data_IF_389540364602
#
_entry.id   IF_389540364602
#
_cell.length_a   1.000
_cell.length_b   1.000
_cell.length_c   1.000
_cell.angle_alpha   90.00
_cell.angle_beta   90.00
_cell.angle_gamma   90.00
#
_symmetry.space_group_name_H-M   'P 1'
#
loop_
_entity.id
_entity.type
_entity.pdbx_description
1 polymer ?
#
# COMPACT_ATOMS: atom_id res chain seq x y z
N UNK A 1 -11.96 -8.46 -3.52
CA UNK A 1 -10.52 -9.39 -3.65
C UNK A 1 -10.19 -10.19 -4.64
N UNK A 2 -11.15 -11.12 -4.85
CA UNK A 2 -10.43 -12.06 -6.24
C UNK A 2 -9.88 -11.24 -7.89
N UNK A 3 -10.71 -10.08 -8.15
CA UNK A 3 -9.92 -9.46 -8.97
C UNK A 3 -8.37 -8.67 -8.46
N UNK A 4 -8.30 -8.40 -7.92
CA UNK A 4 -6.77 -7.96 -7.24
C UNK A 4 -5.68 -9.12 -7.33
N UNK A 5 -6.82 -10.39 -6.85
CA UNK A 5 -5.19 -11.26 -6.59
C UNK A 5 -5.07 -11.57 -8.01
N UNK A 6 -6.47 -11.87 -8.97
CA UNK A 6 -5.98 -12.24 -10.40
C UNK A 6 -5.19 -11.05 -11.32
N UNK A 7 -5.15 -9.92 -10.97
CA UNK A 7 -4.01 -8.78 -11.95
C UNK A 7 -2.56 -9.03 -11.29
N UNK A 8 -2.44 -9.72 -10.40
CA UNK A 8 -0.95 -9.97 -9.92
C UNK A 8 -0.54 -10.84 -10.58
N UNK A 9 -1.04 -12.16 -11.25
CA UNK A 9 -0.72 -13.46 -12.10
C UNK A 9 0.47 -12.87 -13.37
N UNK A 10 -0.62 -11.69 -13.68
CA UNK A 10 0.73 -11.24 -14.69
C UNK A 10 2.14 -10.74 -14.52
N UNK A 11 2.12 -9.96 -13.82
CA UNK A 11 2.96 -8.85 -13.20
C UNK A 11 4.39 -10.22 -12.77
N UNK A 12 3.72 -11.12 -12.11
CA UNK A 12 4.45 -12.39 -11.66
C UNK A 12 5.48 -12.92 -12.68
N UNK A 13 4.48 -13.75 -13.66
CA UNK A 13 4.99 -14.08 -15.03
C UNK A 13 5.74 -13.57 -15.74
N UNK A 14 5.91 -12.01 -16.02
CA UNK A 14 6.71 -11.43 -16.28
C UNK A 14 7.76 -11.28 -15.89
N UNK A 15 7.45 -10.59 -14.53
CA UNK A 15 9.01 -10.69 -13.90
C UNK A 15 10.01 -11.50 -13.74
N UNK A 16 9.35 -13.17 -13.72
CA UNK A 16 10.02 -14.50 -14.06
C UNK A 16 10.68 -14.66 -15.54
N UNK A 17 9.90 -14.49 -16.70
CA UNK A 17 10.24 -14.43 -17.94
C UNK A 17 11.49 -13.58 -18.18
N UNK A 18 11.37 -11.93 -17.76
CA UNK A 18 12.28 -11.14 -17.97
C UNK A 18 13.79 -11.17 -17.06
N UNK A 19 13.37 -12.23 -15.97
CA UNK A 19 14.62 -12.08 -15.42
C UNK A 19 15.75 -13.58 -15.98
N UNK A 20 14.95 -14.30 -16.90
CA UNK A 20 15.49 -15.56 -18.10
C UNK A 20 15.89 -14.41 -19.16
N UNK A 21 15.54 -13.78 -19.51
CA UNK A 21 15.61 -12.87 -20.48
C UNK A 21 17.59 -12.03 -20.16
N UNK A 22 17.27 -11.86 -19.16
CA UNK A 22 18.81 -10.97 -18.43
C UNK A 22 19.61 -11.79 -18.44
N UNK A 23 19.72 -13.41 -18.10
CA UNK A 23 20.59 -14.09 -18.17
C UNK A 23 20.86 -14.91 -20.15
N UNK A 24 20.44 -14.55 -20.66
CA UNK A 24 20.39 -14.78 -22.37
C UNK A 24 20.89 -14.30 -22.72
N UNK A 25 20.89 -12.41 -22.50
CA UNK A 25 21.78 -11.24 -22.67
C UNK A 25 22.84 -11.32 -23.65
N UNK A 26 22.94 -11.00 -24.81
CA UNK A 26 24.42 -11.17 -25.73
C UNK A 26 24.94 -9.87 -25.67
N UNK A 27 24.55 -8.69 -25.65
CA UNK A 27 24.92 -7.57 -25.51
C UNK A 27 24.27 -6.66 -24.11
N UNK A 28 25.06 -5.53 -23.41
CA UNK A 28 24.70 -4.87 -22.66
C UNK A 28 24.76 -5.55 -21.35
N UNK A 29 25.64 -6.92 -21.02
CA UNK A 29 25.61 -7.49 -20.34
C UNK A 29 25.33 -6.75 -18.41
N UNK A 30 26.24 -6.38 -18.27
CA UNK A 30 25.94 -5.64 -17.08
C UNK A 30 24.58 -4.75 -16.50
N UNK A 31 24.35 -3.88 -17.62
CA UNK A 31 23.33 -3.24 -17.47
C UNK A 31 21.97 -4.37 -17.15
N UNK A 32 21.82 -5.45 -18.03
CA UNK A 32 21.05 -6.43 -18.17
C UNK A 32 21.50 -7.30 -16.65
N UNK A 33 22.10 -7.72 -16.22
CA UNK A 33 22.39 -7.95 -14.82
C UNK A 33 21.64 -7.43 -13.52
N UNK A 34 22.58 -5.83 -14.03
CA UNK A 34 21.51 -5.31 -12.60
C UNK A 34 20.31 -4.98 -12.77
N UNK A 35 19.51 -4.80 -13.92
CA UNK A 35 17.77 -4.60 -13.51
C UNK A 35 17.88 -6.17 -13.30
N UNK A 36 18.39 -7.28 -13.60
CA UNK A 36 17.86 -8.60 -13.18
C UNK A 36 17.61 -8.42 -11.66
N UNK A 37 18.95 -8.29 -10.98
CA UNK A 37 18.64 -8.40 -9.15
C UNK A 37 17.22 -7.86 -9.00
N UNK A 38 16.76 -6.31 -9.58
CA UNK A 38 15.92 -5.58 -9.39
C UNK A 38 15.04 -6.67 -9.62
N UNK A 39 14.52 -7.61 -11.00
CA UNK A 39 13.56 -7.93 -11.10
C UNK A 39 12.97 -8.88 -10.62
N UNK A 40 14.36 -10.07 -9.91
CA UNK A 40 14.23 -11.10 -8.94
C UNK A 40 13.60 -10.29 -7.43
N UNK A 41 13.97 -9.10 -6.86
CA UNK A 41 13.39 -8.32 -6.08
C UNK A 41 12.26 -8.56 -5.90
N UNK A 42 11.54 -7.95 -7.05
CA UNK A 42 10.42 -7.64 -7.29
C UNK A 42 9.59 -8.43 -7.87
N UNK A 43 9.33 -9.68 -7.51
CA UNK A 43 9.20 -10.95 -8.12
C UNK A 43 8.62 -11.66 -6.70
N UNK A 44 9.82 -11.53 -5.67
CA UNK A 44 9.85 -11.80 -4.44
C UNK A 44 8.60 -10.86 -3.74
N UNK A 45 8.45 -9.36 -4.12
CA UNK A 45 7.25 -8.96 -3.47
C UNK A 45 6.03 -9.37 -3.82
N UNK A 46 6.27 -8.90 -5.63
CA UNK A 46 4.81 -9.51 -5.76
C UNK A 46 4.40 -11.02 -5.57
N UNK A 47 4.93 -12.00 -5.51
CA UNK A 47 4.47 -13.07 -5.11
C UNK A 47 3.96 -12.64 -3.41
N UNK A 48 4.42 -11.91 -2.54
CA UNK A 48 4.54 -11.87 -1.03
C UNK A 48 3.00 -10.98 -1.16
N UNK A 49 2.85 -10.33 -2.14
CA UNK A 49 1.51 -9.46 -2.52
C UNK A 49 0.01 -9.84 -2.71
N UNK A 50 0.35 -11.36 -3.77
CA UNK A 50 -0.42 -12.29 -3.80
C UNK A 50 -0.86 -13.18 -2.67
N UNK A 51 -0.16 -13.42 -1.46
CA UNK A 51 -0.90 -13.79 -0.31
C UNK A 51 -1.20 -13.22 0.69
N UNK A 52 -0.83 -11.51 0.34
CA UNK A 52 -1.26 -10.53 1.47
C UNK A 52 -2.80 -10.15 1.39
N UNK A 53 -3.63 -10.06 2.42
CA UNK A 53 -4.71 -9.05 1.96
C UNK A 53 -4.24 -7.46 1.87
N UNK A 54 -3.88 -6.96 0.81
CA UNK A 54 -3.55 -5.76 0.53
C UNK A 54 -5.01 -4.86 0.34
N UNK A 55 -4.52 -3.72 1.30
CA UNK A 55 -5.35 -2.34 0.69
C UNK A 55 -5.58 -1.75 -0.91
N UNK A 56 -7.32 -1.97 -1.29
CA UNK A 56 -7.22 -2.50 -2.37
C UNK A 56 -7.14 -1.31 -3.34
N UNK A 57 -7.09 0.02 -2.57
CA UNK A 57 -7.20 1.11 -4.00
C UNK A 57 -5.15 1.42 -3.90
N UNK A 58 -4.62 2.03 -3.02
CA UNK A 58 -3.76 2.18 -3.37
C UNK A 58 -2.90 0.75 -4.01
N UNK A 59 -3.07 -0.48 -3.75
CA UNK A 59 -2.92 -1.05 -4.56
C UNK A 59 -2.93 -1.62 -6.00
N UNK A 60 -4.07 -1.27 -6.14
CA UNK A 60 -4.04 -1.27 -7.98
C UNK A 60 -3.74 -0.47 -8.39
N UNK A 61 -3.19 0.69 -8.30
CA UNK A 61 -2.15 2.19 -8.52
C UNK A 61 -1.00 1.59 -8.61
N UNK A 62 -0.37 1.10 -7.36
CA UNK A 62 1.11 0.18 -7.77
C UNK A 62 1.16 -0.62 -8.40
N UNK A 63 0.20 -1.94 -8.38
CA UNK A 63 0.41 -3.04 -9.98
C UNK A 63 0.37 -2.34 -11.06
N UNK A 64 -0.57 -1.39 -11.17
CA UNK A 64 -0.48 -0.79 -12.73
C UNK A 64 0.70 -0.16 -12.70
N UNK A 65 1.26 0.63 -11.99
CA UNK A 65 2.92 0.87 -12.35
C UNK A 65 3.96 0.44 -12.38
N UNK A 66 3.71 -0.74 -11.42
CA UNK A 66 4.62 -1.78 -11.76
C UNK A 66 4.62 -2.69 -13.24
N UNK A 67 3.40 -2.91 -14.10
CA UNK A 67 3.12 -3.56 -14.91
C UNK A 67 3.95 -2.91 -15.86
N UNK A 68 3.45 -1.30 -16.20
CA UNK A 68 4.42 -0.47 -16.58
C UNK A 68 5.97 -0.42 -16.97
N UNK A 69 6.16 -0.32 -15.49
CA UNK A 69 7.97 -0.55 -15.08
C UNK A 69 8.73 -2.26 -15.63
N UNK A 70 7.59 -2.94 -15.47
CA UNK A 70 7.71 -4.48 -16.07
C UNK A 70 8.17 -4.81 -17.78
N UNK A 71 7.00 -4.38 -18.10
CA UNK A 71 6.75 -3.99 -19.70
C UNK A 71 7.93 -2.97 -20.56
N UNK A 72 8.82 -1.64 -19.77
CA UNK A 72 10.13 -1.31 -19.96
C UNK A 72 10.87 -2.32 -19.95
N UNK A 73 10.99 -2.91 -18.95
CA UNK A 73 11.99 -3.71 -18.94
C UNK A 73 12.11 -5.16 -19.72
N UNK A 74 11.06 -5.52 -20.04
CA UNK A 74 11.14 -6.51 -21.14
C UNK A 74 11.50 -5.87 -22.64
N UNK A 75 11.01 -5.06 -22.74
CA UNK A 75 11.42 -4.46 -24.26
C UNK A 75 13.06 -3.94 -24.30
N UNK A 76 13.35 -4.08 -23.11
CA UNK A 76 14.85 -3.41 -23.03
C UNK A 76 15.66 -4.80 -23.32
N UNK A 77 15.28 -5.78 -22.75
CA UNK A 77 15.61 -6.92 -22.37
C UNK A 77 15.66 -7.92 -23.48
N UNK A 78 14.53 -7.97 -24.13
CA UNK A 78 14.12 -8.61 -25.03
C UNK A 78 15.04 -8.05 -26.60
N UNK A 79 15.45 -7.02 -26.39
CA UNK A 79 16.41 -6.42 -27.08
C UNK A 79 18.01 -6.76 -27.28
N UNK A 80 17.86 -7.41 -25.74
CA UNK A 80 19.60 -7.66 -25.51
C UNK A 80 20.08 -8.93 -25.56
N UNK A 81 18.60 -9.87 -25.91
CA UNK A 81 18.74 -11.23 -26.20
C UNK A 81 18.91 -11.64 -27.83
N UNK A 82 18.44 -10.86 -28.35
CA UNK A 82 18.70 -10.96 -30.20
C UNK A 82 17.56 -12.15 -30.65
N UNK A 83 16.40 -12.13 -29.47
CA UNK A 83 15.37 -12.87 -29.40
C UNK A 83 14.13 -12.38 -30.66
N UNK A 84 14.38 -11.60 -31.64
CA UNK A 84 14.09 -11.57 -32.82
C UNK A 84 14.45 -12.20 -33.90
N UNK A 85 13.62 -12.21 -35.33
CA UNK A 85 14.32 -12.92 -36.66
C UNK A 85 15.09 -11.92 -37.30
N UNK A 86 15.29 -10.78 -37.14
CA UNK A 86 16.42 -9.53 -37.21
C UNK A 86 17.28 -9.75 -36.80
N UNK A 87 18.40 -11.31 -37.36
CA UNK A 87 19.68 -11.06 -37.05
C UNK A 87 20.34 -10.24 -37.20
N UNK A 88 21.52 -9.41 -35.78
CA UNK A 88 22.35 -8.04 -36.15
C UNK A 88 22.39 -7.15 -36.74
N UNK A 89 21.12 -6.73 -36.55
CA UNK A 89 21.30 -5.22 -37.65
C UNK A 89 20.92 -3.87 -36.00
N UNK A 90 21.66 -2.79 -36.00
CA UNK A 90 21.90 -2.14 -34.90
C UNK A 90 20.51 -2.11 -33.74
N UNK A 91 20.77 -3.05 -32.58
CA UNK A 91 19.83 -2.67 -31.51
C UNK A 91 20.19 -1.41 -30.97
N UNK A 92 19.62 -0.42 -31.78
CA UNK A 92 19.57 0.94 -31.06
C UNK A 92 18.81 1.41 -29.76
N UNK A 93 19.63 1.32 -28.56
CA UNK A 93 18.89 1.21 -27.36
C UNK A 93 19.28 2.97 -27.00
N UNK A 94 18.49 3.71 -27.24
CA UNK A 94 18.02 4.89 -26.54
C UNK A 94 19.41 5.33 -24.76
N UNK A 95 20.08 6.34 -25.04
CA UNK A 95 20.89 6.37 -24.33
C UNK A 95 19.79 7.07 -23.03
N UNK A 96 20.23 6.41 -21.93
CA UNK A 96 19.46 6.59 -20.71
C UNK A 96 18.34 5.48 -20.59
N UNK A 97 17.87 4.63 -21.58
CA UNK A 97 17.01 3.66 -21.36
C UNK A 97 16.87 2.89 -19.99
N UNK A 98 18.56 2.39 -19.84
CA UNK A 98 18.34 1.59 -18.93
C UNK A 98 18.38 2.07 -17.52
N UNK A 99 18.96 3.29 -17.47
CA UNK A 99 18.48 4.43 -15.73
C UNK A 99 17.32 4.27 -15.91
N UNK A 100 16.40 4.59 -16.77
CA UNK A 100 14.96 4.78 -16.57
C UNK A 100 14.67 3.90 -16.12
N UNK A 101 14.39 2.47 -16.80
CA UNK A 101 13.60 1.65 -16.30
C UNK A 101 14.67 0.99 -14.73
N UNK A 102 15.45 1.08 -14.65
CA UNK A 102 15.98 1.13 -13.29
C UNK A 102 15.12 1.87 -12.38
N UNK A 103 15.26 3.13 -12.68
CA UNK A 103 14.86 3.91 -11.91
C UNK A 103 12.91 3.37 -12.08
N UNK A 104 12.22 2.99 -12.45
CA UNK A 104 10.63 2.68 -12.38
C UNK A 104 11.06 1.60 -11.69
N UNK A 105 11.83 0.62 -11.68
CA UNK A 105 11.84 -0.77 -10.78
C UNK A 105 12.06 -0.04 -9.36
N UNK A 106 12.90 0.25 -9.11
CA UNK A 106 13.39 0.92 -8.16
C UNK A 106 12.02 2.19 -7.71
N UNK A 107 11.55 2.54 -8.00
CA UNK A 107 9.94 3.17 -7.49
C UNK A 107 8.73 1.76 -6.99
N UNK A 108 8.52 1.10 -8.23
CA UNK A 108 7.81 0.16 -8.16
C UNK A 108 8.18 -1.08 -6.44
N UNK A 109 9.52 -1.36 -6.75
CA UNK A 109 9.81 -1.97 -5.11
C UNK A 109 9.72 -1.17 -4.19
N UNK A 110 10.60 0.26 -3.98
CA UNK A 110 9.85 0.95 -2.37
C UNK A 110 7.96 1.00 -2.73
N UNK A 111 7.37 0.81 -3.81
CA UNK A 111 5.95 1.09 -3.41
C UNK A 111 4.91 0.04 -2.68
N UNK A 112 5.84 -1.33 -3.72
CA UNK A 112 5.28 -2.60 -3.06
C UNK A 112 5.64 -2.89 -1.87
N UNK A 113 6.94 -2.71 -1.20
CA UNK A 113 7.35 -3.30 0.34
C UNK A 113 6.37 -2.13 0.86
N UNK A 114 6.35 -0.98 0.60
CA UNK A 114 4.80 0.13 1.63
C UNK A 114 3.95 -0.77 1.49
N UNK A 115 3.20 -1.01 0.89
CA UNK A 115 1.92 -1.52 0.53
C UNK A 115 1.48 -2.56 1.65
N UNK A 116 2.65 -3.56 1.16
CA UNK A 116 3.19 -4.66 2.28
C UNK A 116 3.10 -4.33 3.71
N UNK A 117 4.06 -3.68 3.62
CA UNK A 117 4.12 -2.98 5.16
C UNK A 117 3.19 -2.52 6.02
N UNK A 118 2.09 -1.83 5.19
CA UNK A 118 0.77 -1.21 5.67
C UNK A 118 -0.34 -2.12 5.31
N UNK A 119 -0.23 -3.10 4.89
CA UNK A 119 -1.55 -4.29 4.70
C UNK A 119 -1.18 -5.08 5.98
N UNK A 120 0.34 -5.11 6.44
CA UNK A 120 -0.04 -6.04 7.77
C UNK A 120 0.56 -5.44 9.19
N UNK A 121 -0.36 -4.51 9.35
CA UNK A 121 -0.12 -3.76 10.52
C UNK A 121 -1.20 -4.17 12.16
N UNK A 122 -1.42 -5.01 11.73
CA UNK A 122 -2.02 -6.04 12.53
C UNK A 122 -1.24 -7.17 13.45
N UNK A 123 0.22 -7.24 12.42
CA UNK A 123 1.04 -8.66 12.96
C UNK A 123 2.54 -7.58 13.31
N UNK A 124 2.78 -6.26 13.01
CA UNK A 124 3.70 -5.30 13.70
C UNK A 124 3.73 -5.20 15.29
N UNK A 125 4.23 -5.86 16.03
CA UNK A 125 5.44 -5.26 17.09
C UNK A 125 5.98 -4.59 16.82
N UNK A 126 5.82 -2.91 17.69
CA UNK A 126 6.73 -1.79 17.02
C UNK A 126 7.98 -1.71 16.82
N UNK A 127 8.46 -2.55 16.96
CA UNK A 127 10.30 -2.98 17.14
C UNK A 127 10.82 -3.21 15.70
N UNK A 128 10.07 -2.93 14.58
CA UNK A 128 11.02 -3.17 13.43
C UNK A 128 11.44 -1.39 12.88
N UNK A 129 12.54 -0.78 13.44
CA UNK A 129 13.62 0.18 13.53
C UNK A 129 13.64 0.33 11.87
N UNK A 130 13.16 1.49 11.27
CA UNK A 130 13.68 2.88 11.11
C UNK A 130 14.29 2.68 9.20
N UNK A 131 14.33 1.47 8.27
CA UNK A 131 15.23 1.81 6.66
C UNK A 131 14.61 2.23 6.17
N UNK A 132 12.93 2.77 6.49
CA UNK A 132 11.79 3.53 5.31
C UNK A 132 11.35 4.61 5.46
N UNK A 133 12.39 5.78 5.85
CA UNK A 133 12.16 7.33 6.01
C UNK A 133 11.94 7.82 4.52
N UNK A 134 10.59 7.81 4.08
CA UNK A 134 10.05 8.65 2.92
C UNK A 134 9.46 8.01 2.68
N UNK A 135 8.59 9.16 1.82
CA UNK A 135 7.00 8.80 1.55
C UNK A 135 7.17 8.22 0.01
N UNK A 136 6.11 6.92 -0.18
CA UNK A 136 6.63 6.07 -1.16
C UNK A 136 6.17 6.55 -2.78
N UNK A 137 7.11 6.50 -3.87
CA UNK A 137 7.11 7.07 -4.78
C UNK A 137 5.65 7.32 -5.51
N UNK A 138 4.57 6.18 -5.13
CA UNK A 138 3.20 6.70 -5.47
C UNK A 138 2.91 7.73 -4.84
N UNK A 139 2.87 8.17 -3.41
CA UNK A 139 2.55 9.51 -3.07
C UNK A 139 3.12 10.66 -3.13
N UNK A 140 4.34 10.93 -4.23
CA UNK A 140 5.22 11.75 -4.50
C UNK A 140 4.34 13.08 -5.23
N UNK A 141 3.14 13.15 -5.76
CA UNK A 141 2.51 14.34 -6.65
C UNK A 141 1.57 14.45 -5.64
N UNK A 142 0.75 13.69 -4.25
CA UNK A 142 -0.27 13.79 -3.87
C UNK A 142 0.41 13.62 -2.23
N UNK A 143 1.33 13.94 -1.06
CA UNK A 143 1.93 13.89 -0.17
C UNK A 143 0.54 13.24 1.03
N UNK A 144 -0.54 14.35 0.86
CA UNK A 144 -1.31 13.91 1.92
C UNK A 144 -2.21 12.52 1.69
N UNK A 145 -2.21 12.15 0.44
CA UNK A 145 -2.91 10.46 0.42
C UNK A 145 -2.03 9.47 1.12
N UNK A 146 -1.35 9.37 1.15
CA UNK A 146 0.32 8.65 2.05
C UNK A 146 -0.49 8.29 3.18
N UNK A 147 -0.76 10.03 4.30
CA UNK A 147 -1.06 9.97 5.38
C UNK A 147 -2.89 9.38 5.76
N UNK A 148 -3.79 9.96 4.20
CA UNK A 148 -4.78 9.20 4.55
C UNK A 148 -5.10 7.87 4.29
N UNK A 149 -4.07 7.56 3.70
CA UNK A 149 -4.12 5.65 3.84
C UNK A 149 -3.55 5.13 4.33
N UNK A 150 -2.50 5.07 5.21
CA UNK A 150 -2.35 5.16 6.57
C UNK A 150 -3.20 5.06 7.64
N UNK A 151 -3.93 6.08 7.71
CA UNK A 151 -4.61 5.93 8.94
C UNK A 151 -6.11 5.41 8.34
N UNK A 152 -6.28 4.84 7.24
CA UNK A 152 -7.78 4.11 6.59
C UNK A 152 -7.34 2.48 6.80
N UNK A 153 -6.13 2.36 6.63
CA UNK A 153 -4.97 1.11 7.05
C UNK A 153 -5.39 0.80 8.59
N UNK A 154 -4.85 1.90 9.77
CA UNK A 154 -5.26 1.59 10.60
C UNK A 154 -6.51 1.62 11.43
N UNK A 155 -7.22 1.90 10.50
CA UNK A 155 -9.01 1.86 10.55
C UNK A 155 -9.29 0.26 10.03
N UNK A 156 -8.90 0.01 9.31
CA UNK A 156 -9.22 -1.79 8.37
C UNK A 156 -8.79 -2.80 9.94
N UNK A 157 -7.47 -2.34 9.77
CA UNK A 157 -6.94 -3.30 10.56
C UNK A 157 -6.30 -3.63 11.95
N UNK A 158 -6.04 -2.41 12.61
CA UNK A 158 -5.69 -1.94 13.90
C UNK A 158 -6.17 -2.64 14.91
N UNK A 159 -5.99 -2.16 15.92
CA UNK A 159 -6.44 -2.95 17.22
C UNK A 159 -7.85 -1.58 17.84
N UNK A 160 -8.62 -1.61 18.65
CA UNK A 160 -9.41 -0.80 18.88
C UNK A 160 -9.52 0.46 19.38
N UNK A 161 -8.45 0.38 20.12
CA UNK A 161 -8.00 1.96 20.49
C UNK A 161 -7.19 2.78 19.45
N UNK A 162 -6.42 2.31 18.77
CA UNK A 162 -5.64 2.89 17.36
C UNK A 162 -6.18 2.89 16.02
N UNK A 163 -7.06 1.90 16.25
CA UNK A 163 -8.75 2.25 15.33
C UNK A 163 -9.69 3.83 15.68
N UNK A 164 -9.56 4.05 17.36
CA UNK A 164 -10.01 5.21 17.63
C UNK A 164 -9.41 6.40 17.50
N UNK A 165 -7.87 6.68 17.27
CA UNK A 165 -7.26 7.39 16.91
C UNK A 165 -7.15 7.63 15.70
N UNK A 166 -6.99 6.72 14.72
CA UNK A 166 -7.21 6.89 13.19
C UNK A 166 -8.27 7.28 12.94
N UNK A 167 -9.74 7.16 13.29
CA UNK A 167 -10.96 7.80 13.11
C UNK A 167 -11.24 9.68 13.45
N UNK A 168 -10.48 9.76 14.85
CA UNK A 168 -10.15 10.70 14.88
C UNK A 168 -9.99 11.68 13.86
N UNK A 169 -8.13 11.49 13.57
CA UNK A 169 -7.22 12.03 12.86
C UNK A 169 -8.26 11.86 11.37
N UNK A 170 -8.47 10.96 11.04
CA UNK A 170 -9.47 11.32 9.46
C UNK A 170 -10.55 11.84 9.44
N UNK A 171 -10.79 12.27 10.67
CA UNK A 171 -12.26 13.31 10.99
C UNK A 171 -11.08 14.85 10.94
N UNK A 172 -10.20 15.13 11.49
CA UNK A 172 -9.67 16.67 11.33
C UNK A 172 -9.14 16.90 10.79
N UNK A 173 -8.38 15.88 9.64
CA UNK A 173 -7.81 15.91 8.21
C UNK A 173 -9.39 16.63 7.27
N UNK A 174 -10.75 15.85 7.43
CA UNK A 174 -11.70 16.22 6.71
C UNK A 174 -12.22 17.21 7.32
N UNK A 175 -12.51 17.32 8.30
CA UNK A 175 -12.91 18.67 8.74
C UNK A 175 -12.10 20.50 8.33
N UNK A 176 -10.80 19.82 8.44
CA UNK A 176 -9.59 20.65 8.38
C UNK A 176 -9.31 21.28 6.96
N UNK A 177 -10.05 20.64 5.79
CA UNK A 177 -9.95 20.80 4.21
C UNK A 177 -10.89 20.02 3.63
N UNK A 178 -11.88 20.46 3.10
CA UNK A 178 -12.58 19.95 1.77
C UNK A 178 -11.88 18.89 0.92
N UNK A 179 -11.08 19.30 -0.01
CA UNK A 179 -10.15 18.74 -0.30
C UNK A 179 -9.87 17.23 0.17
N UNK A 180 -9.09 17.22 1.51
CA UNK A 180 -9.09 15.90 2.01
C UNK A 180 -10.36 14.82 2.44
N UNK A 181 -11.25 15.90 2.89
CA UNK A 181 -12.94 15.55 2.87
C UNK A 181 -13.25 14.20 1.47
N UNK A 182 -12.69 15.12 0.61
CA UNK A 182 -13.35 14.20 -1.03
C UNK A 182 -11.91 12.84 -1.06
N UNK A 183 -10.83 13.19 -1.08
CA UNK A 183 -9.96 12.36 -0.98
C UNK A 183 -10.27 11.10 -0.19
N UNK A 184 -10.58 11.38 1.45
CA UNK A 184 -11.04 10.14 2.37
C UNK A 184 -12.05 9.53 1.43
N UNK A 185 -13.11 10.35 1.02
CA UNK A 185 -14.50 9.31 0.24
C UNK A 185 -13.80 9.03 -1.19
N UNK A 186 -12.87 9.10 -1.59
CA UNK A 186 -12.57 8.29 -3.08
C UNK A 186 -11.50 7.32 -2.51
N UNK A 187 -11.00 7.26 -2.07
CA UNK A 187 -9.91 6.72 -1.23
C UNK A 187 -10.43 5.42 -0.16
N UNK A 188 -11.79 5.25 -0.44
CA UNK A 188 -13.19 4.19 0.77
C UNK A 188 -12.97 4.20 2.34
N UNK A 189 -12.42 5.55 2.57
CA UNK A 189 -12.77 5.77 4.17
C UNK A 189 -13.57 5.71 4.96
N UNK A 190 -14.71 5.96 4.48
CA UNK A 190 -16.32 6.26 5.04
C UNK A 190 -16.66 4.58 5.70
N UNK A 191 -16.54 3.51 4.74
CA UNK A 191 -16.70 2.25 5.11
C UNK A 191 -15.81 1.56 6.48
N UNK A 192 -14.88 2.06 6.22
CA UNK A 192 -13.91 1.43 7.62
C UNK A 192 -14.78 2.40 9.07
N UNK A 193 -14.99 3.71 8.58
CA UNK A 193 -15.42 4.38 9.95
C UNK A 193 -16.88 3.90 10.02
N UNK A 194 -18.03 3.75 9.60
CA UNK A 194 -18.99 3.32 9.97
C UNK A 194 -19.01 1.77 10.32
N UNK A 195 -18.02 1.03 9.95
CA UNK A 195 -17.94 -0.18 10.90
C UNK A 195 -17.79 -0.09 12.30
N UNK A 196 -17.14 0.52 12.62
CA UNK A 196 -16.09 1.08 13.95
C UNK A 196 -17.71 1.41 14.78
N UNK A 197 -18.14 2.52 14.37
CA UNK A 197 -19.88 2.72 14.89
C UNK A 197 -20.71 1.68 14.95
N UNK A 198 -20.47 0.67 14.32
CA UNK A 198 -21.28 -0.16 14.41
C UNK A 198 -20.99 -1.43 15.66
N UNK A 199 -19.29 -1.23 15.76
CA UNK A 199 -18.85 -2.02 16.75
C UNK A 199 -18.85 -1.80 18.43
N UNK A 200 -18.73 -0.17 18.14
CA UNK A 200 -18.97 0.69 19.69
C UNK A 200 -20.52 0.49 19.89
N UNK A 201 -21.63 0.30 18.99
CA UNK A 201 -22.98 -0.21 19.60
C UNK A 201 -23.63 -0.97 20.61
N UNK A 202 -22.71 -2.40 20.34
CA UNK A 202 -23.02 -3.41 20.87
C UNK A 202 -22.58 -3.40 22.28
N UNK A 203 -21.23 -2.80 22.90
CA UNK A 203 -20.36 -2.45 23.52
C UNK A 203 -21.07 -1.80 24.81
N UNK A 204 -21.77 -0.26 23.93
CA UNK A 204 -22.46 1.07 24.75
C UNK A 204 -23.70 0.14 25.50
N UNK A 205 -24.09 -0.81 24.99
CA UNK A 205 -25.07 -1.31 25.10
C UNK A 205 -25.18 -2.25 26.50
N UNK A 206 -23.73 -2.61 26.63
CA UNK A 206 -23.73 -3.98 27.82
C UNK A 206 -22.89 -3.12 28.91
N UNK A 207 -22.54 -1.86 29.10
CA UNK A 207 -22.21 -1.18 30.26
C UNK A 207 -23.49 -0.67 31.34
N UNK A 208 -23.58 -1.37 31.92
CA UNK A 208 -24.69 -1.19 33.01
C UNK A 208 -24.48 0.56 33.46
N UNK A 209 -25.91 1.05 33.10
CA UNK A 209 -26.37 2.41 32.97
C UNK A 209 -26.48 2.17 34.75
N UNK A 210 -25.20 2.69 35.66
CA UNK A 210 -25.48 3.36 37.01
C UNK A 210 -26.87 4.28 37.20
N UNK A 211 -27.80 3.21 37.73
CA UNK A 211 -28.64 5.26 38.33
C UNK A 211 -28.63 5.95 38.78
N UNK A 212 -28.34 6.96 38.61
CA UNK A 212 -28.20 8.61 39.33
C UNK A 212 -29.44 8.66 40.38
N UNK A 213 -29.36 8.27 41.48
CA UNK A 213 -30.17 8.36 42.60
C UNK A 213 -30.20 9.75 43.00
N UNK A 214 -31.33 10.39 42.61
CA UNK A 214 -31.33 11.60 43.09
C UNK A 214 -32.20 11.41 44.22
N UNK A 215 -32.07 12.21 45.16
CA UNK A 215 -33.23 13.13 46.69
C UNK A 215 -33.18 11.39 47.83
N UNK A 216 -32.43 11.97 48.37
CA UNK A 216 -33.60 11.87 49.87
C UNK A 216 -33.57 13.50 50.72
N UNK A 217 -34.51 14.01 50.62
CA UNK A 217 -34.84 14.96 51.31
C UNK A 217 -34.91 14.80 53.16
N UNK A 218 -34.58 15.01 54.03
CA UNK A 218 -35.08 14.82 55.22
C UNK A 218 -35.64 15.51 55.76
N UNK A 219 -36.88 15.68 57.02
CA UNK A 219 -37.69 16.61 56.98
C UNK A 219 -37.18 17.12 58.77
N UNK A 220 -37.12 17.97 59.10
CA UNK A 220 -36.77 18.59 60.44
C UNK A 220 -38.27 18.23 61.59
N UNK A 221 -37.59 17.84 62.30
CA UNK A 221 -38.54 17.67 63.78
C UNK A 221 -37.97 17.97 65.31
N UNK A 222 -38.15 18.66 65.54
CA UNK A 222 -38.23 19.25 66.81
C UNK A 222 -38.14 18.29 68.20
N UNK A 223 -38.19 19.07 69.71
CA UNK A 223 -38.48 18.79 70.61
C UNK A 223 -36.61 18.10 71.40
N UNK A 224 -36.45 18.80 72.45
CA UNK A 224 -36.85 19.32 73.74
C UNK A 224 -35.78 20.45 73.94
#
# INVERSE_FOLDING_TARGET
MDDLKASLARPIQLAEQVIKWADEAQTCRQECQDLKAKLERLSTLLRQAARADLYERPARRILEDTDKALDKAAALLERCCGHGFVRRVFTIIPAGSFKKASYLLDNSLRDLTWILRVSNYAASDEDEEDDHIGLPPIAQNEPILFLIWEQIAVLQYGGLEARADAAASVVSLARDNDRYGRLIIEEDGVPPLLRLIKEDAPTRRRAPRSPSGSSAATPSASTS
#
